data_IF_509994169954
#
_entry.id   IF_509994169954
#
_cell.length_a   1.000
_cell.length_b   1.000
_cell.length_c   1.000
_cell.angle_alpha   90.00
_cell.angle_beta   90.00
_cell.angle_gamma   90.00
#
_symmetry.space_group_name_H-M   'P 1'
#
loop_
_entity.id
_entity.type
_entity.pdbx_description
1 polymer ?
#
# COMPACT_ATOMS: atom_id res chain seq x y z
N UNK A 1 -12.79 16.30 0.04
CA UNK A 1 -13.62 15.51 0.95
C UNK A 1 -12.91 13.96 1.18
N UNK A 2 -11.73 14.22 1.97
CA UNK A 2 -11.47 12.64 2.67
C UNK A 2 -11.73 12.14 3.91
N UNK A 3 -13.20 13.13 3.53
CA UNK A 3 -14.02 11.96 4.77
C UNK A 3 -13.96 10.86 5.46
N UNK A 4 -13.72 9.56 4.45
CA UNK A 4 -13.71 8.42 4.59
C UNK A 4 -12.57 7.84 5.14
N UNK A 5 -11.44 8.41 4.89
CA UNK A 5 -10.05 7.58 4.84
C UNK A 5 -9.78 7.09 6.30
N UNK A 6 -10.20 6.56 6.66
CA UNK A 6 -10.12 5.05 7.61
C UNK A 6 -11.25 4.12 7.37
N UNK A 7 -11.21 3.47 6.79
CA UNK A 7 -11.80 2.01 6.57
C UNK A 7 -11.05 1.44 8.00
N UNK A 8 -11.76 1.02 8.96
CA UNK A 8 -10.58 1.09 10.59
C UNK A 8 -9.56 -0.04 10.66
N UNK A 9 -9.21 -0.76 9.24
CA UNK A 9 -8.31 -2.08 9.41
C UNK A 9 -6.96 -1.41 8.99
N UNK A 10 -5.73 -2.22 9.53
CA UNK A 10 -4.39 -1.79 10.11
C UNK A 10 -3.71 -1.37 8.53
N UNK A 11 -4.36 -1.69 7.35
CA UNK A 11 -3.66 -0.52 5.98
C UNK A 11 -4.26 0.34 6.28
N UNK A 12 -5.40 0.69 6.43
CA UNK A 12 -6.05 1.97 6.44
C UNK A 12 -5.45 2.96 7.17
N UNK A 13 -5.13 2.24 8.46
CA UNK A 13 -4.14 3.37 9.57
C UNK A 13 -2.60 3.26 8.77
N UNK A 14 -2.00 2.60 8.34
CA UNK A 14 -0.79 2.92 8.49
C UNK A 14 -0.87 3.59 7.06
N UNK A 15 -1.76 3.72 5.99
CA UNK A 15 -1.63 4.86 4.74
C UNK A 15 -1.97 6.26 5.47
N UNK A 16 -2.90 6.32 6.38
CA UNK A 16 -3.00 7.90 7.26
C UNK A 16 -2.28 8.32 7.72
N UNK A 17 -1.19 7.56 8.57
CA UNK A 17 -0.28 7.71 8.84
C UNK A 17 0.84 8.33 8.12
N UNK A 18 1.28 7.57 6.92
CA UNK A 18 1.94 8.09 5.82
C UNK A 18 1.63 9.18 5.30
N UNK A 19 0.84 9.65 5.18
CA UNK A 19 -0.31 10.14 4.08
C UNK A 19 0.09 11.77 5.37
N UNK A 20 0.12 11.61 6.78
CA UNK A 20 0.45 12.89 7.80
C UNK A 20 1.91 13.18 7.70
N UNK A 21 2.44 12.07 7.49
CA UNK A 21 4.00 12.11 7.60
C UNK A 21 4.47 13.18 6.34
N UNK A 22 4.05 12.13 5.08
CA UNK A 22 4.16 13.64 3.87
C UNK A 22 3.72 14.57 3.66
N UNK A 23 2.95 15.23 4.50
CA UNK A 23 2.67 16.43 4.41
C UNK A 23 3.46 17.38 5.41
N UNK A 24 3.31 17.00 6.77
CA UNK A 24 4.65 17.04 7.54
C UNK A 24 6.66 17.55 6.65
N UNK A 25 6.69 16.62 5.85
CA UNK A 25 7.74 16.35 5.62
C UNK A 25 7.90 17.80 4.25
N UNK A 26 6.82 17.97 3.38
CA UNK A 26 6.68 19.03 2.21
C UNK A 26 6.63 20.41 2.99
N UNK A 27 6.14 20.34 4.33
CA UNK A 27 6.05 21.91 4.92
C UNK A 27 7.72 22.05 5.47
N UNK A 28 8.55 20.93 5.65
CA UNK A 28 10.23 21.56 6.48
C UNK A 28 11.20 21.36 5.51
N UNK A 29 10.78 20.48 4.29
CA UNK A 29 11.82 20.34 3.21
C UNK A 29 11.55 20.89 1.90
N UNK A 30 12.27 22.38 1.77
CA UNK A 30 12.09 22.93 0.13
C UNK A 30 13.07 21.53 -0.86
N UNK A 31 13.83 21.37 -0.27
CA UNK A 31 15.09 20.89 -1.52
C UNK A 31 14.18 19.78 -1.71
N UNK A 32 13.29 18.88 -1.12
CA UNK A 32 12.84 17.53 -1.29
C UNK A 32 10.97 17.58 -1.60
N UNK A 33 10.83 18.82 -1.52
CA UNK A 33 9.14 19.36 -1.73
C UNK A 33 8.10 18.21 -2.40
N UNK A 34 9.68 18.60 -4.11
CA UNK A 34 8.87 18.03 -5.20
C UNK A 34 8.89 16.23 -5.00
N UNK A 35 9.31 16.00 -4.35
CA UNK A 35 9.33 14.29 -4.75
C UNK A 35 8.48 14.32 -3.61
N UNK A 36 8.38 14.90 -2.52
CA UNK A 36 7.10 14.39 -1.23
C UNK A 36 5.55 14.81 -2.51
N UNK A 37 5.05 15.73 -2.96
CA UNK A 37 4.40 16.17 -4.10
C UNK A 37 3.95 15.41 -4.69
N UNK A 38 4.79 14.13 -5.59
CA UNK A 38 4.88 13.06 -6.63
C UNK A 38 4.59 11.75 -5.31
N UNK A 39 5.00 11.60 -4.44
CA UNK A 39 4.81 10.81 -3.66
C UNK A 39 3.26 10.59 -2.71
N UNK A 40 2.85 11.92 -2.61
CA UNK A 40 1.31 12.09 -2.13
C UNK A 40 0.21 11.80 -2.85
N UNK A 41 0.75 12.36 -4.35
CA UNK A 41 -0.12 11.64 -5.68
C UNK A 41 -0.50 10.49 -5.37
N UNK A 42 0.82 9.46 -5.39
CA UNK A 42 0.79 8.30 -5.68
C UNK A 42 -0.05 7.87 -4.47
N UNK A 43 0.04 8.29 -3.28
CA UNK A 43 -0.68 7.70 -2.22
C UNK A 43 -2.04 7.99 -2.35
N UNK A 44 -2.45 8.92 -2.69
CA UNK A 44 -3.93 9.68 -3.35
C UNK A 44 -4.39 8.13 -4.33
N UNK A 45 -3.84 8.22 -5.16
CA UNK A 45 -4.24 7.38 -6.39
C UNK A 45 -4.30 5.57 -5.84
N UNK A 46 -3.14 5.27 -4.98
CA UNK A 46 -3.82 4.06 -4.61
C UNK A 46 -4.50 3.66 -3.17
N UNK A 47 -4.70 4.80 -3.00
CA UNK A 47 -5.83 4.83 -1.10
C UNK A 47 -6.73 4.22 -1.76
N UNK A 48 -7.83 4.15 -2.83
CA UNK A 48 -8.85 3.47 -3.02
C UNK A 48 -9.34 1.95 -2.93
N UNK A 49 -7.72 1.77 -3.84
CA UNK A 49 -7.61 0.32 -3.89
C UNK A 49 -7.17 -0.60 -2.03
N UNK A 50 -6.11 0.32 -1.66
CA UNK A 50 -5.75 0.18 -0.64
C UNK A 50 -6.75 -0.30 0.23
N UNK A 51 -8.03 0.73 0.70
CA UNK A 51 -9.18 0.38 1.25
C UNK A 51 -10.20 -0.95 1.12
N UNK A 52 -10.02 -1.26 0.30
CA UNK A 52 -10.83 -2.32 -0.58
C UNK A 52 -10.06 -3.53 0.23
N UNK A 53 -8.60 -3.53 -0.26
CA UNK A 53 -7.99 -4.52 0.14
C UNK A 53 -8.10 -5.28 1.64
N UNK A 54 -7.74 -3.94 2.18
CA UNK A 54 -8.20 -4.01 3.90
C UNK A 54 -8.70 -4.76 4.34
N UNK A 55 -10.50 -4.53 3.70
CA UNK A 55 -11.86 -4.56 3.66
C UNK A 55 -11.92 -6.09 3.52
N UNK A 56 -12.00 -6.60 2.28
CA UNK A 56 -11.70 -8.30 2.05
C UNK A 56 -10.61 -9.11 2.66
N UNK A 57 -9.45 -8.10 3.63
CA UNK A 57 -8.85 -9.63 4.53
C UNK A 57 -9.10 -9.44 5.53
N UNK A 58 -10.16 -8.76 6.35
CA UNK A 58 -10.79 -8.85 7.59
C UNK A 58 -11.68 -9.97 7.43
N UNK A 59 -12.76 -10.25 6.43
CA UNK A 59 -13.37 -11.17 5.57
C UNK A 59 -12.88 -12.58 5.14
N UNK A 60 -11.44 -12.91 4.93
CA UNK A 60 -11.15 -13.65 4.15
C UNK A 60 -9.98 -14.74 5.30
N UNK A 61 -10.24 -15.88 5.88
CA UNK A 61 -8.83 -16.23 6.68
C UNK A 61 -8.19 -17.06 5.96
N UNK A 62 -7.86 -16.44 4.16
CA UNK A 62 -6.98 -17.46 3.73
C UNK A 62 -5.27 -16.75 3.71
N UNK A 63 -4.86 -17.56 3.79
CA UNK A 63 -3.16 -17.51 4.23
C UNK A 63 -2.26 -16.85 3.22
N UNK A 64 -2.61 -16.47 1.69
CA UNK A 64 -1.82 -15.95 0.54
C UNK A 64 -2.28 -14.23 0.75
N UNK A 65 -3.17 -13.94 0.97
CA UNK A 65 -3.94 -12.65 0.92
C UNK A 65 -3.25 -12.06 2.49
N UNK A 66 -3.22 -12.70 3.76
CA UNK A 66 -2.19 -12.24 5.28
C UNK A 66 -1.07 -11.49 4.58
N UNK A 67 -0.58 -12.77 3.52
CA UNK A 67 0.77 -12.15 3.09
C UNK A 67 1.43 -10.62 2.66
N UNK A 68 0.44 -10.85 1.68
CA UNK A 68 0.61 -9.94 0.88
C UNK A 68 0.12 -8.43 1.32
N UNK A 69 -1.01 -8.10 2.45
CA UNK A 69 -1.13 -7.48 3.34
C UNK A 69 0.13 -7.27 4.16
N UNK A 70 0.30 -8.06 5.16
CA UNK A 70 1.35 -8.42 5.83
C UNK A 70 2.94 -7.40 4.81
N UNK A 71 2.85 -7.68 4.14
CA UNK A 71 4.57 -7.08 3.32
C UNK A 71 4.16 -5.49 2.85
N UNK A 72 2.65 -5.08 2.59
CA UNK A 72 2.21 -3.86 2.12
C UNK A 72 2.06 -2.95 3.43
N UNK A 73 1.46 -3.57 4.68
CA UNK A 73 1.92 -2.75 5.64
C UNK A 73 3.02 -2.53 6.27
N UNK A 74 4.39 -3.41 6.16
CA UNK A 74 5.44 -2.99 6.42
C UNK A 74 6.20 -2.31 5.53
N UNK A 75 5.72 -2.27 4.13
CA UNK A 75 6.41 -1.18 3.24
C UNK A 75 5.74 0.00 3.74
N UNK A 76 4.39 0.16 4.02
CA UNK A 76 3.80 1.30 4.33
C UNK A 76 4.46 2.28 5.36
N UNK A 77 4.57 1.30 6.69
CA UNK A 77 5.81 1.80 7.91
C UNK A 77 7.00 2.61 7.13
N UNK A 78 7.99 1.07 7.03
CA UNK A 78 9.09 1.79 6.75
C UNK A 78 9.45 3.31 5.44
N UNK A 79 7.93 3.60 5.18
CA UNK A 79 8.28 4.44 4.57
C UNK A 79 7.66 5.63 5.29
N UNK A 80 6.74 5.71 6.24
CA UNK A 80 6.55 6.82 7.31
C UNK A 80 8.27 7.39 8.20
N UNK A 81 9.40 6.25 8.80
CA UNK A 81 10.55 6.27 9.21
C UNK A 81 11.13 7.00 7.88
N UNK A 82 11.20 6.69 6.88
CA UNK A 82 11.84 7.37 5.51
C UNK A 82 11.50 8.85 5.24
N UNK A 83 10.06 9.37 5.56
CA UNK A 83 10.00 10.55 5.20
C UNK A 83 10.02 11.59 6.25
N UNK A 84 9.38 11.21 7.59
CA UNK A 84 10.00 11.64 8.97
C UNK A 84 11.60 11.49 8.94
N UNK A 85 12.48 10.83 8.92
CA UNK A 85 13.76 11.21 8.61
C UNK A 85 14.48 12.16 7.55
N UNK A 86 13.49 12.18 6.52
CA UNK A 86 14.25 13.39 5.40
C UNK A 86 13.55 14.65 5.96
N UNK A 87 12.04 14.93 6.85
CA UNK A 87 11.97 16.09 7.04
C UNK A 87 12.70 16.72 8.55
N UNK A 88 13.72 15.61 8.89
CA UNK A 88 14.31 16.55 10.14
C UNK A 88 15.83 16.65 9.61
N UNK A 89 15.92 16.27 8.20
CA UNK A 89 17.30 16.88 7.89
C UNK A 89 18.04 18.01 7.95
N UNK A 90 18.54 18.85 8.15
CA UNK A 90 18.86 19.65 8.39
C UNK A 90 19.07 20.69 6.42
N UNK A 91 19.02 21.87 6.43
CA UNK A 91 18.81 22.55 4.98
C UNK A 91 20.22 21.76 4.31
N UNK A 92 21.38 22.04 4.87
CA UNK A 92 22.98 21.90 4.67
C UNK A 92 23.05 20.45 4.02
N UNK A 93 22.60 19.38 4.56
CA UNK A 93 22.82 17.96 4.44
C UNK A 93 22.55 17.57 3.12
N UNK A 94 23.26 18.39 1.88
CA UNK A 94 22.56 17.89 0.32
C UNK A 94 22.68 16.65 -0.16
N UNK A 95 23.86 15.83 0.07
CA UNK A 95 24.22 15.04 -0.20
C UNK A 95 23.07 13.64 0.73
N UNK A 96 22.56 13.80 2.00
CA UNK A 96 21.99 12.66 2.41
C UNK A 96 20.14 13.54 1.68
N UNK A 97 19.93 14.63 1.24
CA UNK A 97 18.70 14.59 0.89
C UNK A 97 18.61 13.99 -0.37
N UNK A 98 19.69 14.15 -0.89
CA UNK A 98 19.58 13.31 -2.48
C UNK A 98 19.18 11.92 -2.21
N UNK A 99 20.35 11.40 -1.28
CA UNK A 99 19.61 9.88 -1.00
C UNK A 99 18.25 10.04 -0.47
N UNK A 100 17.76 10.08 0.20
CA UNK A 100 16.26 10.29 0.50
C UNK A 100 15.40 10.53 -0.57
N UNK A 101 15.66 11.32 -1.43
CA UNK A 101 14.95 11.84 -2.67
C UNK A 101 14.90 9.92 -3.58
N UNK A 102 16.32 9.71 -3.93
CA UNK A 102 16.53 8.28 -4.30
C UNK A 102 15.52 7.55 -3.66
N UNK A 103 15.68 7.32 -2.62
CA UNK A 103 15.11 6.03 -1.63
C UNK A 103 13.73 6.55 -2.11
N UNK A 104 13.23 7.38 -1.74
CA UNK A 104 11.66 7.90 -1.87
C UNK A 104 10.85 7.12 -3.30
N UNK A 105 12.11 8.01 -4.39
CA UNK A 105 11.62 7.59 -5.80
C UNK A 105 11.38 5.49 -5.65
N UNK A 106 12.17 5.01 -5.36
CA UNK A 106 12.41 3.53 -5.29
C UNK A 106 11.14 2.96 -4.22
N UNK A 107 10.95 3.94 -3.09
CA UNK A 107 9.62 3.32 -2.52
C UNK A 107 8.26 3.44 -3.08
N UNK A 108 8.05 4.45 -3.90
CA UNK A 108 6.97 4.50 -4.67
C UNK A 108 6.58 3.85 -6.16
N UNK A 109 7.96 3.56 -6.38
CA UNK A 109 8.30 2.18 -7.64
C UNK A 109 7.54 1.14 -6.69
N UNK A 110 8.66 0.37 -5.74
CA UNK A 110 7.53 -0.91 -5.00
C UNK A 110 6.32 -0.70 -4.74
N UNK A 111 5.89 0.76 -4.23
CA UNK A 111 4.53 0.35 -3.81
C UNK A 111 3.57 0.65 -4.98
N UNK A 112 4.00 0.98 -6.07
CA UNK A 112 3.46 0.57 -7.01
C UNK A 112 3.52 -0.65 -7.57
N UNK A 113 4.95 -1.67 -7.30
CA UNK A 113 4.56 -2.93 -8.06
C UNK A 113 3.86 -3.80 -6.99
N UNK A 114 3.87 -3.64 -5.42
CA UNK A 114 2.95 -4.27 -4.84
C UNK A 114 1.98 -4.50 -4.93
N UNK A 115 1.12 -2.59 -5.56
CA UNK A 115 -0.69 -2.79 -5.74
C UNK A 115 -0.66 -3.28 -7.08
N UNK A 116 0.32 -3.02 -7.86
CA UNK A 116 -0.54 -2.98 -9.25
C UNK A 116 -0.18 -4.96 -10.03
N UNK A 117 1.03 -4.93 -9.12
CA UNK A 117 1.17 -6.56 -9.65
C UNK A 117 1.01 -7.50 -8.39
N UNK A 118 1.46 -7.96 -7.19
CA UNK A 118 1.57 -8.32 -6.92
C UNK A 118 0.19 -8.92 -6.08
N UNK A 119 -1.03 -7.76 -5.59
CA UNK A 119 -2.41 -7.79 -5.53
C UNK A 119 -2.90 -8.62 -6.60
N UNK A 120 -2.74 -7.80 -7.64
CA UNK A 120 -3.60 -8.46 -8.74
C UNK A 120 -3.65 -9.81 -9.25
N UNK A 121 -2.38 -10.65 -9.15
CA UNK A 121 -1.70 -12.12 -9.45
C UNK A 121 -2.49 -12.61 -8.03
N UNK A 122 -2.88 -12.29 -6.70
CA UNK A 122 -2.88 -12.73 -5.87
C UNK A 122 -4.77 -13.35 -5.90
N UNK A 123 -5.43 -11.90 -6.48
CA UNK A 123 -6.62 -12.04 -6.61
C UNK A 123 -6.83 -12.96 -7.91
N UNK A 124 -6.00 -12.64 -8.64
CA UNK A 124 -6.40 -13.80 -10.08
C UNK A 124 -6.45 -15.54 -9.26
N UNK A 125 -5.24 -15.39 -8.95
CA UNK A 125 -4.70 -17.08 -8.25
C UNK A 125 -6.65 -17.07 -7.22
N UNK A 126 -6.84 -16.58 -6.13
CA UNK A 126 -8.19 -16.36 -5.26
C UNK A 126 -9.25 -17.35 -6.52
N UNK A 127 -9.34 -16.27 -7.33
CA UNK A 127 -10.69 -16.65 -8.28
C UNK A 127 -10.42 -17.70 -8.99
N UNK A 128 -9.61 -18.35 -9.55
CA UNK A 128 -9.20 -19.49 -10.09
C UNK A 128 -9.19 -20.96 -9.03
N UNK A 129 -9.10 -20.46 -8.36
CA UNK A 129 -9.33 -21.68 -7.15
C UNK A 129 -10.88 -21.72 -6.77
N UNK A 130 -11.29 -20.46 -6.36
CA UNK A 130 -12.86 -20.58 -6.10
C UNK A 130 -13.54 -21.46 -7.38
N UNK A 131 -13.11 -20.80 -8.49
CA UNK A 131 -13.44 -21.29 -9.58
C UNK A 131 -13.55 -23.10 -10.32
N UNK A 132 -12.29 -23.70 -9.44
CA UNK A 132 -12.17 -24.68 -9.35
C UNK A 132 -13.28 -25.20 -8.51
N UNK A 133 -13.25 -25.10 -7.35
CA UNK A 133 -13.82 -25.60 -6.39
C UNK A 133 -15.24 -25.18 -6.99
N UNK A 134 -16.07 -24.51 -7.71
CA UNK A 134 -17.14 -24.47 -7.82
C UNK A 134 -17.34 -25.90 -8.65
N UNK A 135 -16.54 -25.74 -9.46
CA UNK A 135 -16.64 -26.92 -10.73
C UNK A 135 -16.81 -28.26 -9.92
N UNK A 136 -16.08 -28.67 -9.18
CA UNK A 136 -15.87 -30.01 -8.25
C UNK A 136 -17.36 -29.81 -7.49
N UNK A 137 -17.74 -29.02 -6.81
CA UNK A 137 -19.26 -29.05 -6.27
C UNK A 137 -20.35 -29.60 -7.46
N UNK A 138 -20.28 -28.58 -8.42
CA UNK A 138 -21.12 -28.77 -9.66
C UNK A 138 -21.51 -29.94 -10.23
N UNK A 139 -20.16 -30.65 -10.04
CA UNK A 139 -20.00 -31.85 -10.81
C UNK A 139 -20.96 -33.31 -9.63
N UNK A 140 -20.14 -32.76 -8.44
CA UNK A 140 -21.08 -33.53 -7.32
C UNK A 140 -22.17 -33.60 -7.10
N UNK A 141 -22.78 -32.40 -7.56
CA UNK A 141 -24.40 -32.09 -7.81
C UNK A 141 -24.56 -33.02 -8.88
N UNK A 142 -24.70 -32.66 -10.04
CA UNK A 142 -24.87 -33.68 -11.23
C UNK A 142 -24.58 -35.16 -10.90
N UNK A 143 -23.82 -35.41 -10.15
CA UNK A 143 -23.92 -36.92 -9.97
C UNK A 143 -25.02 -37.42 -8.92
N UNK A 144 -25.52 -36.60 -8.46
CA UNK A 144 -26.04 -37.66 -7.55
C UNK A 144 -27.54 -37.21 -7.46
N UNK A 145 -27.85 -36.35 -8.34
CA UNK A 145 -29.59 -36.20 -9.30
C UNK A 145 -29.85 -37.35 -10.46
#
# INVERSE_FOLDING_TARGET
>A
MIAEVAAGGALGLALSVLHEAVKRAKDRSVTTRFILHRLEATIDSITPLVVQIDKFSEEMEDSSSRKVNKRLKLLLENAVSLVEENAELRRRNVRKKFRYMRDIKEFEAKLRWVVGVDVQVNQLADIKELKAKMSEIRTKFDSTS
#
